data_IF_146331875310
#
_entry.id   IF_146331875310
#
_cell.length_a   1.000
_cell.length_b   1.000
_cell.length_c   1.000
_cell.angle_alpha   90.00
_cell.angle_beta   90.00
_cell.angle_gamma   90.00
#
_symmetry.space_group_name_H-M   'P 1'
#
loop_
_entity.id
_entity.type
_entity.pdbx_description
1 polymer ?
#
# COMPACT_ATOMS: atom_id res chain seq x y z
N UNK A 1 -7.10 21.71 -14.63
CA UNK A 1 -8.29 20.40 -14.60
C UNK A 1 -7.62 19.82 -12.93
N UNK A 2 -6.47 20.09 -12.85
CA UNK A 2 -5.89 19.70 -11.92
C UNK A 2 -5.88 20.62 -10.20
N UNK A 3 -6.18 21.85 -10.20
CA UNK A 3 -6.63 22.88 -9.33
C UNK A 3 -7.90 23.43 -9.38
N UNK A 4 -8.49 23.17 -10.48
CA UNK A 4 -9.76 24.39 -11.12
C UNK A 4 -10.86 23.33 -11.79
N UNK A 5 -11.60 22.66 -11.54
CA UNK A 5 -12.58 22.06 -12.15
C UNK A 5 -13.52 23.41 -13.00
N UNK A 6 -13.82 24.19 -12.53
CA UNK A 6 -14.68 25.66 -13.11
C UNK A 6 -14.24 26.41 -14.16
N UNK A 7 -12.97 26.77 -13.69
CA UNK A 7 -12.11 27.14 -14.54
C UNK A 7 -11.59 26.32 -15.97
N UNK A 8 -11.85 25.20 -15.91
CA UNK A 8 -11.58 24.10 -17.20
C UNK A 8 -12.68 24.07 -17.76
N UNK A 9 -14.19 24.16 -16.95
CA UNK A 9 -15.15 24.19 -17.87
C UNK A 9 -15.72 25.96 -18.34
N UNK A 10 -15.48 26.59 -17.89
CA UNK A 10 -15.74 28.21 -18.39
C UNK A 10 -14.53 28.04 -20.04
N UNK A 11 -13.26 27.28 -19.97
CA UNK A 11 -13.07 27.31 -21.20
C UNK A 11 -13.24 26.80 -22.41
N UNK A 12 -14.56 25.67 -21.95
CA UNK A 12 -15.15 24.43 -23.10
C UNK A 12 -14.29 23.02 -23.14
N UNK A 13 -13.87 23.35 -21.88
CA UNK A 13 -13.13 21.61 -21.61
C UNK A 13 -14.51 20.82 -21.21
N UNK A 14 -15.03 19.25 -21.83
CA UNK A 14 -15.84 18.52 -21.25
C UNK A 14 -15.29 17.58 -20.18
N UNK A 15 -15.47 17.99 -19.03
CA UNK A 15 -15.17 17.86 -17.40
C UNK A 15 -15.38 16.06 -18.19
N UNK A 16 -16.39 15.64 -18.26
CA UNK A 16 -16.84 14.28 -18.10
C UNK A 16 -16.23 12.85 -19.45
N UNK A 17 -15.80 14.00 -20.49
CA UNK A 17 -14.97 13.27 -21.20
C UNK A 17 -13.31 12.88 -21.02
N UNK A 18 -12.64 14.37 -20.19
CA UNK A 18 -12.01 13.97 -20.25
C UNK A 18 -11.42 12.72 -18.93
N UNK A 19 -12.40 13.44 -18.11
CA UNK A 19 -12.15 11.90 -16.72
C UNK A 19 -12.51 11.09 -17.15
N UNK A 20 -13.04 10.53 -18.05
CA UNK A 20 -13.32 9.34 -18.76
C UNK A 20 -12.20 8.69 -19.73
N UNK A 21 -11.89 9.59 -20.15
CA UNK A 21 -10.35 9.14 -21.28
C UNK A 21 -9.37 8.71 -20.13
N UNK A 22 -8.81 9.55 -18.63
CA UNK A 22 -7.71 9.50 -17.89
C UNK A 22 -7.98 8.08 -17.25
N UNK A 23 -9.54 7.35 -17.14
CA UNK A 23 -10.04 6.21 -16.27
C UNK A 23 -9.39 5.26 -17.81
N UNK A 24 -9.84 5.37 -18.66
CA UNK A 24 -9.67 4.88 -20.09
C UNK A 24 -7.96 4.28 -20.19
N UNK A 25 -7.67 5.29 -20.07
CA UNK A 25 -5.86 5.06 -20.15
C UNK A 25 -5.30 4.07 -18.65
N UNK A 26 -5.79 4.62 -17.53
CA UNK A 26 -5.29 3.81 -16.54
C UNK A 26 -6.12 1.84 -16.32
N UNK A 27 -7.15 2.14 -17.07
CA UNK A 27 -7.77 0.73 -16.83
C UNK A 27 -6.56 0.16 -18.07
N UNK A 28 -6.55 0.32 -18.86
CA UNK A 28 -5.54 -0.26 -20.21
C UNK A 28 -4.10 -0.65 -19.28
N UNK A 29 -3.58 0.54 -18.64
CA UNK A 29 -2.27 -0.12 -18.19
C UNK A 29 -2.61 -1.19 -16.62
N UNK A 30 -3.36 -1.08 -16.13
CA UNK A 30 -3.85 -2.12 -15.22
C UNK A 30 -3.53 -3.66 -16.09
N UNK A 31 -5.18 -2.93 -16.93
CA UNK A 31 -4.73 -4.96 -17.85
C UNK A 31 -3.52 -5.51 -18.47
N UNK A 32 -2.98 -4.62 -18.87
CA UNK A 32 -1.40 -5.00 -19.49
C UNK A 32 -0.69 -5.78 -18.26
N UNK A 33 -0.70 -4.68 -17.05
CA UNK A 33 -0.04 -5.53 -15.90
C UNK A 33 -0.52 -6.52 -15.37
N UNK A 34 -1.78 -6.45 -15.45
CA UNK A 34 -2.85 -8.08 -14.85
C UNK A 34 -2.43 -9.01 -15.75
N UNK A 35 -2.30 -8.82 -17.46
CA UNK A 35 -1.42 -9.79 -18.55
C UNK A 35 -0.42 -10.52 -17.54
N UNK A 36 0.69 -9.46 -17.56
CA UNK A 36 2.22 -9.60 -17.14
C UNK A 36 1.82 -10.63 -15.61
N UNK A 37 1.21 -10.30 -15.30
CA UNK A 37 1.57 -10.68 -13.56
C UNK A 37 0.74 -12.37 -14.17
N UNK A 38 -0.58 -12.40 -15.01
CA UNK A 38 -0.83 -13.93 -14.97
C UNK A 38 0.20 -14.55 -15.76
N UNK A 39 0.68 -14.39 -17.00
CA UNK A 39 1.74 -15.00 -17.56
C UNK A 39 2.61 -15.48 -16.18
N UNK A 40 2.90 -14.48 -15.57
CA UNK A 40 4.46 -14.88 -14.54
C UNK A 40 3.94 -15.63 -13.59
N UNK A 41 2.74 -15.76 -12.99
CA UNK A 41 2.34 -16.83 -11.70
C UNK A 41 1.95 -18.29 -12.68
N UNK A 42 1.41 -18.30 -13.32
CA UNK A 42 0.64 -18.99 -14.10
C UNK A 42 -0.83 -19.26 -13.49
N UNK A 43 -0.97 -18.96 -12.41
CA UNK A 43 -2.28 -19.35 -11.37
C UNK A 43 -2.51 -18.17 -10.75
N UNK A 44 -3.96 -17.26 -10.94
CA UNK A 44 -4.43 -16.40 -10.19
C UNK A 44 -5.05 -16.82 -9.00
N UNK A 45 -5.08 -16.88 -8.20
CA UNK A 45 -6.30 -17.04 -6.95
C UNK A 45 -6.63 -15.80 -6.18
N UNK A 46 -8.27 -14.93 -6.27
CA UNK A 46 -8.98 -14.17 -5.80
C UNK A 46 -8.65 -13.48 -4.83
N UNK A 47 -8.08 -14.54 -3.78
CA UNK A 47 -7.58 -14.21 -2.18
C UNK A 47 -6.08 -13.00 -2.27
N UNK A 48 -5.68 -12.96 -3.59
CA UNK A 48 -4.17 -11.88 -3.98
C UNK A 48 -4.72 -10.93 -4.07
N UNK A 49 -5.88 -10.56 -4.50
CA UNK A 49 -6.57 -9.38 -4.98
C UNK A 49 -7.22 -8.43 -3.55
N UNK A 50 -7.13 -8.73 -2.37
CA UNK A 50 -7.15 -8.18 -1.36
C UNK A 50 -7.56 -7.05 -1.03
N UNK A 51 -7.93 -6.13 -0.37
CA UNK A 51 -8.17 -4.92 0.00
C UNK A 51 -6.76 -4.17 0.28
N UNK A 52 -6.17 -4.99 1.36
CA UNK A 52 -5.00 -4.59 1.90
C UNK A 52 -4.10 -4.25 0.50
N UNK A 53 -3.99 -4.62 -0.56
CA UNK A 53 -3.14 -4.23 -1.94
C UNK A 53 -3.82 -2.82 -2.70
N UNK A 54 -4.70 -2.72 -2.41
CA UNK A 54 -5.34 -1.21 -2.85
C UNK A 54 -4.78 -0.17 -2.24
N UNK A 55 -4.96 -0.65 -0.81
CA UNK A 55 -4.48 0.49 0.45
C UNK A 55 -2.99 0.69 0.69
N UNK A 56 -2.03 -0.65 0.20
CA UNK A 56 -0.38 -0.61 -0.26
C UNK A 56 -0.27 0.37 -1.89
N UNK A 57 -1.63 -0.01 -2.41
CA UNK A 57 -0.90 1.02 -4.23
C UNK A 57 -1.34 2.72 -3.37
N UNK A 58 -2.55 2.64 -3.19
CA UNK A 58 -2.51 3.65 -2.59
C UNK A 58 -1.47 4.98 -1.53
N UNK A 59 -1.07 4.16 -0.92
CA UNK A 59 0.62 4.60 -0.17
C UNK A 59 1.60 5.02 -0.76
N UNK A 60 1.79 4.27 -2.37
CA UNK A 60 2.75 4.47 -2.72
C UNK A 60 2.41 5.52 -3.67
N UNK A 61 1.33 5.60 -4.64
CA UNK A 61 0.75 7.06 -4.98
C UNK A 61 1.02 8.37 -4.28
N UNK A 62 0.72 8.06 -2.46
CA UNK A 62 0.58 9.22 -1.91
C UNK A 62 1.87 9.80 -1.49
N UNK A 63 2.87 8.79 -1.42
CA UNK A 63 3.93 8.90 -1.02
C UNK A 63 5.38 9.45 -2.22
N UNK A 64 4.68 8.96 -3.55
CA UNK A 64 5.38 9.24 -4.23
C UNK A 64 5.07 10.67 -5.13
N UNK A 65 3.64 11.01 -3.91
CA UNK A 65 3.11 12.70 -4.25
C UNK A 65 2.56 12.45 -6.12
N UNK A 66 1.30 12.95 -5.62
CA UNK A 66 0.48 13.09 -6.27
C UNK A 66 0.66 14.16 -7.68
N UNK A 67 0.74 13.68 -8.75
CA UNK A 67 1.34 14.33 -10.30
C UNK A 67 2.28 14.19 -10.54
N UNK A 68 3.56 14.00 -9.67
CA UNK A 68 4.69 13.50 -10.43
C UNK A 68 5.27 11.71 -10.67
N UNK A 69 5.07 11.70 -12.10
CA UNK A 69 5.39 10.45 -12.24
C UNK A 69 6.76 9.34 -11.78
N UNK A 70 7.22 10.50 -11.55
CA UNK A 70 8.50 9.77 -11.36
C UNK A 70 8.91 9.79 -9.77
N UNK A 71 7.99 10.42 -8.85
CA UNK A 71 8.15 10.32 -7.81
C UNK A 71 7.19 9.32 -7.38
N UNK A 72 6.35 8.86 -7.97
CA UNK A 72 5.42 7.49 -7.95
C UNK A 72 6.20 6.39 -8.16
N UNK A 73 6.81 6.31 -9.16
CA UNK A 73 7.96 5.20 -9.22
C UNK A 73 8.87 4.93 -7.97
N UNK A 74 9.40 6.22 -8.01
CA UNK A 74 10.72 6.05 -6.76
C UNK A 74 9.36 4.91 -5.62
N UNK A 75 8.59 6.18 -5.48
CA UNK A 75 7.67 5.26 -4.49
C UNK A 75 7.10 4.27 -4.03
N UNK A 76 6.77 3.57 -5.01
CA UNK A 76 6.39 2.40 -5.55
C UNK A 76 7.65 1.05 -5.40
N UNK A 77 8.76 1.72 -5.68
CA UNK A 77 10.03 0.95 -5.22
C UNK A 77 10.29 0.99 -3.93
N UNK A 78 10.17 2.05 -3.70
CA UNK A 78 10.72 1.90 -2.07
C UNK A 78 9.96 1.02 -1.27
N UNK A 79 8.51 1.05 -1.19
CA UNK A 79 7.51 0.59 -0.67
C UNK A 79 7.32 -0.74 -0.53
N UNK A 80 7.74 -0.84 -2.16
CA UNK A 80 7.78 -2.84 -2.33
C UNK A 80 9.26 -3.16 -1.41
N UNK A 81 10.09 -2.48 -1.63
CA UNK A 81 11.34 -3.26 -1.18
C UNK A 81 11.18 -3.25 0.86
N UNK A 82 10.32 -2.05 1.29
CA UNK A 82 10.21 -2.45 2.47
C UNK A 82 8.75 -3.31 2.97
N UNK A 83 7.98 -3.47 2.14
CA UNK A 83 7.15 -4.36 2.16
C UNK A 83 7.92 -5.94 2.04
N UNK A 84 8.59 -6.27 1.02
CA UNK A 84 9.22 -7.05 0.97
C UNK A 84 10.51 -8.24 1.77
N UNK A 85 11.51 -6.91 1.79
CA UNK A 85 12.52 -7.33 2.51
C UNK A 85 12.73 -6.89 3.88
N UNK A 86 11.65 -5.85 4.79
CA UNK A 86 12.37 -5.39 5.70
C UNK A 86 11.27 -6.11 6.85
N UNK A 87 9.91 -5.92 6.22
CA UNK A 87 8.59 -6.19 6.86
C UNK A 87 8.90 -8.09 7.95
N UNK A 88 9.10 -8.74 6.85
CA UNK A 88 9.06 -9.93 7.03
C UNK A 88 10.90 -10.05 8.61
N UNK A 89 11.40 -9.55 8.05
CA UNK A 89 12.80 -9.41 8.81
C UNK A 89 12.67 -8.83 10.11
N UNK A 90 11.81 -7.43 10.20
CA UNK A 90 11.48 -6.91 11.08
C UNK A 90 10.35 -7.96 12.77
N UNK A 91 9.75 -8.24 11.90
CA UNK A 91 8.55 -9.27 12.25
C UNK A 91 9.29 -10.47 12.86
N UNK A 92 10.23 -10.97 12.44
CA UNK A 92 10.99 -11.95 13.19
C UNK A 92 12.15 -11.77 14.31
N UNK A 93 12.79 -10.40 13.86
CA UNK A 93 13.42 -9.98 15.10
C UNK A 93 12.42 -9.72 16.54
N UNK A 94 11.35 -9.21 15.95
CA UNK A 94 10.59 -8.53 17.32
C UNK A 94 9.95 -10.49 17.84
N UNK A 95 9.76 -10.92 17.12
CA UNK A 95 8.89 -11.95 17.67
C UNK A 95 9.88 -13.01 18.64
N UNK A 96 11.28 -12.52 17.96
CA UNK A 96 12.50 -13.31 18.73
C UNK A 96 12.44 -12.75 20.23
N UNK A 97 12.86 -11.04 19.83
CA UNK A 97 12.74 -10.76 21.16
C UNK A 97 11.75 -10.81 22.30
N UNK A 98 10.52 -10.79 22.00
CA UNK A 98 9.28 -10.92 22.58
C UNK A 98 9.28 -12.34 23.53
N UNK A 99 9.83 -13.46 22.84
CA UNK A 99 9.79 -14.96 22.78
C UNK A 99 11.20 -14.62 24.12
N UNK A 100 12.21 -14.14 24.14
CA UNK A 100 13.75 -14.66 24.29
C UNK A 100 12.88 -13.38 25.98
N UNK A 101 12.69 -12.51 25.84
CA UNK A 101 12.98 -11.08 26.55
C UNK A 101 11.57 -11.21 27.29
N UNK A 102 10.13 -10.70 27.19
CA UNK A 102 8.92 -10.73 27.75
C UNK A 102 8.09 -12.08 28.03
N UNK A 103 7.70 -13.28 27.11
CA UNK A 103 7.54 -14.07 27.33
C UNK A 103 7.67 -15.03 29.08
N UNK A 104 9.17 -15.41 29.08
CA UNK A 104 9.50 -15.71 30.20
C UNK A 104 8.92 -15.01 31.73
N UNK A 105 8.86 -13.68 31.49
CA UNK A 105 8.29 -12.33 32.29
C UNK A 105 7.16 -12.71 33.03
N UNK A 106 6.11 -12.70 31.52
CA UNK A 106 4.56 -12.37 31.75
C UNK A 106 4.14 -14.21 31.83
N UNK A 107 3.61 -13.92 32.96
CA UNK A 107 3.08 -15.71 33.92
C UNK A 107 1.36 -16.00 33.03
N UNK A 108 0.88 -15.28 32.36
CA UNK A 108 -0.49 -14.73 31.56
C UNK A 108 -0.46 -15.58 29.93
N UNK A 109 -0.82 -16.70 30.32
CA UNK A 109 -0.43 -17.45 28.42
C UNK A 109 -1.93 -16.75 27.58
N UNK A 110 -2.36 -16.04 28.10
CA UNK A 110 -3.54 -15.38 27.06
C UNK A 110 -2.92 -14.21 27.33
N UNK A 111 -2.06 -12.65 27.17
CA UNK A 111 -1.71 -12.04 26.53
C UNK A 111 -0.10 -12.17 25.46
N UNK A 112 0.23 -13.56 26.00
CA UNK A 112 1.14 -14.07 25.36
C UNK A 112 0.90 -14.33 23.53
N UNK A 113 -0.60 -14.94 23.69
CA UNK A 113 -1.23 -15.49 22.75
C UNK A 113 -1.97 -14.17 21.80
N UNK A 114 -1.91 -13.49 22.70
CA UNK A 114 -2.74 -12.11 21.79
C UNK A 114 -1.91 -11.05 21.37
N UNK A 115 -0.40 -11.25 22.02
CA UNK A 115 0.59 -10.45 21.95
C UNK A 115 1.49 -11.02 20.60
N UNK A 116 1.06 -12.18 19.91
CA UNK A 116 1.66 -12.80 19.20
C UNK A 116 0.49 -12.76 18.00
N UNK A 117 -0.73 -13.25 18.36
CA UNK A 117 -1.71 -12.46 17.17
C UNK A 117 -1.69 -11.38 16.68
N UNK A 118 -1.20 -10.15 17.37
CA UNK A 118 -1.37 -8.73 17.09
C UNK A 118 -0.07 -8.36 16.13
N UNK A 119 0.68 -9.43 16.44
CA UNK A 119 2.02 -9.11 15.83
C UNK A 119 1.89 -10.02 14.48
N UNK A 120 1.09 -10.63 13.91
CA UNK A 120 1.11 -10.93 12.39
C UNK A 120 1.40 -9.85 11.79
N UNK A 121 2.46 -10.35 10.73
CA UNK A 121 2.71 -9.34 9.57
C UNK A 121 2.12 -8.61 8.81
N UNK A 122 0.39 -9.40 8.39
CA UNK A 122 -0.84 -8.64 8.12
C UNK A 122 -0.84 -7.41 8.34
N UNK A 123 -1.39 -7.45 10.02
CA UNK A 123 -1.43 -6.45 10.61
C UNK A 123 -0.35 -5.15 10.76
N UNK A 124 0.68 -5.32 11.47
CA UNK A 124 1.19 -4.89 11.50
C UNK A 124 1.92 -3.69 10.13
N UNK A 125 1.59 -4.87 8.88
CA UNK A 125 2.05 -3.57 7.51
C UNK A 125 0.56 -3.20 7.37
N UNK A 126 -0.16 -3.31 7.89
CA UNK A 126 -1.65 -2.23 7.62
C UNK A 126 -1.19 -0.95 8.55
N UNK A 127 -0.64 -1.40 9.77
CA UNK A 127 -0.52 -0.08 11.10
C UNK A 127 0.58 0.72 10.27
N UNK A 128 1.76 -0.11 9.77
CA UNK A 128 2.58 1.01 8.91
C UNK A 128 2.34 1.81 8.06
N UNK A 129 1.56 1.22 6.74
CA UNK A 129 0.85 1.94 6.06
C UNK A 129 0.00 2.93 6.83
N UNK A 130 -0.67 2.53 7.57
CA UNK A 130 -2.03 4.19 7.81
C UNK A 130 -1.23 4.87 8.70
N UNK A 131 0.06 4.43 9.46
CA UNK A 131 0.93 5.62 10.06
C UNK A 131 1.77 6.40 9.35
N UNK A 132 2.05 5.62 8.01
CA UNK A 132 2.79 6.71 6.58
C UNK A 132 2.13 7.22 6.17
N UNK A 133 0.48 7.00 5.88
CA UNK A 133 -0.38 8.30 5.61
C UNK A 133 -0.65 9.48 6.50
N UNK A 134 -0.43 8.81 7.70
CA UNK A 134 -1.11 9.94 8.38
C UNK A 134 0.36 10.85 8.58
N UNK A 135 1.23 10.66 8.70
CA UNK A 135 2.72 11.31 8.61
C UNK A 135 2.86 12.36 7.78
N UNK A 136 2.29 11.63 6.91
CA UNK A 136 2.16 12.53 5.04
C UNK A 136 1.35 13.48 5.30
N UNK A 137 0.02 12.82 5.67
CA UNK A 137 -1.10 14.39 5.72
C UNK A 137 -0.56 15.46 6.91
N UNK A 138 -0.05 15.32 7.65
CA UNK A 138 0.63 15.78 8.70
C UNK A 138 1.69 17.06 8.17
N UNK A 139 2.67 16.50 7.39
CA UNK A 139 3.58 16.57 6.74
C UNK A 139 3.65 17.54 6.02
N UNK A 140 2.65 17.51 5.08
CA UNK A 140 2.29 18.43 3.77
C UNK A 140 1.23 19.59 4.01
#
# INVERSE_FOLDING_TARGET
MREDELAASSMGINLVKTKLSAFAMGATFSGFAGAFYAAYISAIFPSVFDFSVSVIILCMVILGGLGNMTGVILGAIIIMSADRLYLPQLAQVLKGFLNTFVLPRIAIPQLADFLATSLDPIQMRLFLFGLTLVVMMIVK
#
